data_IF_201375598092
#
_entry.id   IF_201375598092
#
_cell.length_a   1.000
_cell.length_b   1.000
_cell.length_c   1.000
_cell.angle_alpha   90.00
_cell.angle_beta   90.00
_cell.angle_gamma   90.00
#
_symmetry.space_group_name_H-M   'P 1'
#
loop_
_entity.id
_entity.type
_entity.pdbx_description
1 polymer ?
#
# COMPACT_ATOMS: atom_id res chain seq x y z
N UNK A 1 19.71 -25.04 -19.75
CA UNK A 1 18.96 -24.08 -20.19
C UNK A 1 18.90 -23.41 -21.21
N UNK A 2 17.23 -23.17 -21.71
CA UNK A 2 17.14 -22.63 -22.68
C UNK A 2 16.87 -21.27 -23.14
N UNK A 3 17.69 -20.48 -23.77
CA UNK A 3 17.85 -19.26 -23.44
C UNK A 3 16.39 -18.47 -24.25
N UNK A 4 15.96 -17.28 -23.72
CA UNK A 4 14.71 -16.69 -23.70
C UNK A 4 14.95 -16.17 -25.00
N UNK A 5 13.64 -16.36 -25.55
CA UNK A 5 13.47 -15.65 -27.23
C UNK A 5 13.16 -14.23 -26.89
N UNK A 6 13.25 -13.70 -27.91
CA UNK A 6 12.93 -12.21 -28.12
C UNK A 6 12.76 -11.60 -29.45
N UNK A 7 11.96 -11.37 -29.59
CA UNK A 7 11.38 -10.72 -31.33
C UNK A 7 11.38 -9.69 -30.94
N UNK A 8 12.80 -8.68 -32.02
CA UNK A 8 12.18 -7.27 -31.94
C UNK A 8 11.78 -6.97 -33.63
N UNK A 9 11.22 -5.95 -33.45
CA UNK A 9 10.07 -5.79 -34.08
C UNK A 9 10.56 -3.85 -34.71
N UNK A 10 11.28 -3.52 -35.62
CA UNK A 10 11.31 -2.14 -35.76
C UNK A 10 11.96 -1.46 -37.62
N UNK A 11 11.63 -0.89 -38.12
CA UNK A 11 11.83 -0.58 -39.67
C UNK A 11 13.36 -0.14 -39.98
N UNK A 12 13.74 0.50 -38.46
CA UNK A 12 15.23 0.89 -38.66
C UNK A 12 15.93 0.29 -38.49
N UNK A 13 17.20 -0.18 -40.10
CA UNK A 13 18.24 -1.18 -39.62
C UNK A 13 18.88 -1.16 -38.55
N UNK A 14 19.36 -0.02 -38.43
CA UNK A 14 20.83 0.32 -37.11
C UNK A 14 20.21 0.04 -35.95
N UNK A 15 18.65 0.51 -35.49
CA UNK A 15 18.15 0.12 -34.08
C UNK A 15 18.24 -1.78 -34.35
N UNK A 16 17.34 -1.94 -34.86
CA UNK A 16 17.31 -3.43 -34.97
C UNK A 16 18.71 -4.63 -34.68
N UNK A 17 19.67 -4.00 -35.38
CA UNK A 17 21.13 -4.47 -35.11
C UNK A 17 21.83 -4.20 -34.11
N UNK A 18 21.21 -3.04 -33.35
CA UNK A 18 22.01 -2.60 -31.95
C UNK A 18 21.08 -3.70 -31.09
N UNK A 19 19.81 -3.44 -31.31
CA UNK A 19 18.91 -4.41 -30.57
C UNK A 19 19.59 -5.88 -30.30
N UNK A 20 19.65 -6.26 -31.38
CA UNK A 20 20.40 -7.40 -31.34
C UNK A 20 21.64 -8.30 -30.52
N UNK A 21 22.22 -7.14 -31.25
CA UNK A 21 24.07 -7.35 -30.54
C UNK A 21 23.67 -7.33 -29.30
N UNK A 22 23.01 -6.24 -28.65
CA UNK A 22 22.82 -5.93 -27.14
C UNK A 22 22.28 -7.06 -26.36
N UNK A 23 21.14 -7.73 -26.92
CA UNK A 23 20.56 -8.39 -26.57
C UNK A 23 21.13 -10.17 -26.57
N UNK A 24 21.79 -10.07 -27.64
CA UNK A 24 22.35 -11.61 -27.70
C UNK A 24 23.92 -11.88 -26.74
N UNK A 25 24.48 -10.38 -26.88
CA UNK A 25 25.27 -10.34 -25.62
C UNK A 25 24.95 -10.77 -24.54
N UNK A 26 23.50 -10.41 -23.81
CA UNK A 26 22.80 -10.57 -22.06
C UNK A 26 22.59 -12.09 -22.53
N UNK A 27 22.91 -12.72 -23.55
CA UNK A 27 22.66 -14.17 -23.35
C UNK A 27 21.16 -14.63 -23.99
N UNK A 28 20.36 -13.79 -24.68
CA UNK A 28 19.04 -13.73 -24.99
C UNK A 28 19.22 -14.63 -26.89
N UNK A 29 18.12 -15.43 -27.37
CA UNK A 29 17.77 -15.89 -28.26
C UNK A 29 17.25 -14.49 -29.00
N UNK A 30 17.49 -13.66 -30.27
CA UNK A 30 17.07 -12.56 -30.87
C UNK A 30 17.05 -12.69 -31.75
N UNK A 31 15.41 -13.14 -32.45
CA UNK A 31 14.80 -12.47 -33.78
C UNK A 31 14.21 -11.26 -34.32
N UNK A 32 14.85 -11.02 -35.26
CA UNK A 32 14.33 -9.26 -35.84
C UNK A 32 13.12 -9.74 -36.75
N UNK A 33 12.45 -8.48 -37.27
CA UNK A 33 11.56 -8.78 -38.36
C UNK A 33 11.45 -6.90 -38.31
N UNK A 34 11.76 -6.64 -40.10
CA UNK A 34 11.26 -5.02 -40.30
C UNK A 34 10.28 -4.87 -40.58
N UNK A 35 9.14 -5.45 -40.58
CA UNK A 35 7.90 -4.88 -40.37
C UNK A 35 7.23 -5.77 -40.03
N UNK A 36 5.48 -5.55 -39.94
CA UNK A 36 4.36 -6.42 -39.35
C UNK A 36 4.01 -7.73 -40.11
N UNK A 37 4.61 -7.86 -41.25
CA UNK A 37 4.39 -8.97 -41.61
C UNK A 37 5.39 -9.99 -41.28
N UNK A 38 6.52 -9.63 -41.46
CA UNK A 38 8.02 -10.28 -41.18
C UNK A 38 7.75 -11.14 -39.47
N UNK A 39 6.90 -9.68 -38.65
CA UNK A 39 6.80 -10.00 -36.93
C UNK A 39 5.37 -11.03 -37.09
N UNK A 40 4.59 -11.24 -37.69
CA UNK A 40 3.44 -12.24 -37.38
C UNK A 40 3.80 -13.74 -38.25
N UNK A 41 4.81 -13.59 -39.37
CA UNK A 41 5.52 -14.33 -39.88
C UNK A 41 6.40 -15.49 -38.46
N UNK A 42 7.03 -14.74 -38.19
CA UNK A 42 8.26 -15.01 -37.10
C UNK A 42 7.26 -15.69 -35.62
N UNK A 43 6.39 -14.86 -35.21
CA UNK A 43 5.47 -15.02 -34.24
C UNK A 43 4.21 -16.41 -34.31
N UNK A 44 4.22 -16.75 -35.63
CA UNK A 44 3.23 -17.68 -36.01
C UNK A 44 4.27 -19.01 -36.32
N UNK A 45 5.51 -18.85 -36.62
CA UNK A 45 6.68 -20.15 -36.75
C UNK A 45 6.67 -20.70 -35.26
N UNK A 46 7.19 -19.46 -34.23
CA UNK A 46 7.39 -19.64 -32.71
C UNK A 46 6.55 -18.75 -31.75
N UNK A 47 6.02 -19.22 -30.77
CA UNK A 47 5.46 -17.72 -29.96
C UNK A 47 7.23 -17.13 -29.15
N UNK A 48 7.43 -15.94 -29.16
CA UNK A 48 8.68 -15.51 -28.48
C UNK A 48 8.18 -15.26 -27.08
N UNK A 49 9.13 -15.11 -26.17
CA UNK A 49 8.51 -14.71 -24.79
C UNK A 49 8.75 -13.38 -24.67
N UNK A 50 9.52 -12.74 -25.28
CA UNK A 50 8.65 -11.35 -25.34
C UNK A 50 9.06 -10.66 -26.49
N UNK A 51 8.29 -9.53 -27.24
CA UNK A 51 8.23 -8.67 -28.12
C UNK A 51 8.99 -7.01 -27.82
N UNK A 52 9.73 -6.46 -28.49
CA UNK A 52 10.19 -5.32 -28.81
C UNK A 52 9.39 -4.79 -29.67
N UNK A 53 8.74 -3.64 -29.61
CA UNK A 53 7.61 -3.43 -30.80
C UNK A 53 8.03 -1.83 -31.17
N UNK A 54 8.67 -1.22 -32.10
CA UNK A 54 8.15 0.09 -32.40
C UNK A 54 6.55 0.17 -33.06
N UNK A 55 6.74 1.62 -32.56
CA UNK A 55 4.99 2.14 -32.63
C UNK A 55 4.86 2.38 -33.82
N UNK A 56 6.47 2.71 -35.45
CA UNK A 56 6.00 3.56 -36.22
C UNK A 56 6.56 2.49 -37.32
N UNK A 57 5.89 2.14 -37.95
CA UNK A 57 6.52 1.53 -38.94
C UNK A 57 5.57 1.64 -40.64
N UNK A 58 6.71 1.53 -41.46
CA UNK A 58 5.33 2.32 -42.84
C UNK A 58 4.45 0.95 -43.73
N UNK A 59 4.17 0.06 -42.64
CA UNK A 59 3.32 -0.28 -43.26
C UNK A 59 2.15 -0.82 -42.66
N UNK A 60 2.48 -1.30 -41.12
CA UNK A 60 1.44 -1.35 -40.52
C UNK A 60 2.11 -0.64 -38.83
N UNK A 61 1.39 0.22 -37.82
CA UNK A 61 1.51 0.85 -37.24
C UNK A 61 1.48 -0.37 -35.68
N UNK A 62 2.86 -0.54 -35.14
CA UNK A 62 3.06 -1.01 -33.98
C UNK A 62 1.60 -1.11 -33.31
N UNK A 63 0.99 -0.08 -32.84
CA UNK A 63 -0.16 -0.48 -32.21
C UNK A 63 -1.67 -0.95 -32.99
N UNK A 64 -1.46 -0.95 -34.29
CA UNK A 64 -2.65 -1.80 -34.71
C UNK A 64 -2.08 -3.27 -34.57
N UNK A 65 -0.66 -3.29 -34.89
CA UNK A 65 -0.47 -4.76 -34.57
C UNK A 65 -0.38 -5.30 -32.96
N UNK A 66 -0.14 -4.78 -32.12
CA UNK A 66 -0.03 -5.10 -30.86
C UNK A 66 -2.15 -5.41 -30.68
N UNK A 67 -2.97 -4.49 -30.75
CA UNK A 67 -4.58 -5.05 -30.86
C UNK A 67 -5.06 -6.58 -31.78
N UNK A 68 -4.11 -6.19 -32.53
CA UNK A 68 -4.60 -8.16 -33.18
C UNK A 68 -3.93 -8.83 -32.39
N UNK A 69 -2.86 -8.95 -32.05
CA UNK A 69 -2.29 -10.07 -30.96
C UNK A 69 -2.91 -10.30 -29.63
N UNK A 70 -3.39 -8.64 -29.00
CA UNK A 70 -4.37 -8.63 -27.89
C UNK A 70 -5.42 -9.34 -27.95
N UNK A 71 -6.37 -9.52 -29.27
CA UNK A 71 -7.18 -10.19 -28.98
C UNK A 71 -7.39 -11.72 -29.54
N UNK A 72 -5.89 -12.51 -29.59
CA UNK A 72 -5.50 -13.95 -29.61
C UNK A 72 -5.73 -14.77 -28.00
N UNK A 73 -7.02 -15.10 -27.52
CA UNK A 73 -6.98 -15.41 -26.25
C UNK A 73 -6.00 -16.81 -25.78
N UNK A 74 -5.04 -17.19 -26.64
CA UNK A 74 -4.44 -18.47 -25.99
C UNK A 74 -3.19 -18.39 -25.96
N UNK A 75 -2.64 -17.04 -26.25
CA UNK A 75 -1.04 -17.32 -26.02
C UNK A 75 -0.59 -15.56 -25.50
N UNK A 76 -0.31 -15.32 -24.33
CA UNK A 76 -0.23 -13.94 -23.89
C UNK A 76 1.11 -13.51 -24.02
N UNK A 77 1.94 -13.40 -25.01
CA UNK A 77 3.06 -13.04 -24.83
C UNK A 77 3.63 -11.15 -24.78
N UNK A 78 4.19 -10.92 -23.57
CA UNK A 78 4.48 -9.96 -22.72
C UNK A 78 4.94 -9.21 -24.58
N UNK A 79 4.71 -7.42 -24.12
CA UNK A 79 4.87 -6.54 -25.65
C UNK A 79 5.17 -5.56 -25.66
N UNK A 80 6.43 -5.20 -25.18
CA UNK A 80 7.18 -3.99 -24.99
C UNK A 80 7.31 -2.45 -26.10
N UNK A 81 6.73 -1.86 -25.88
CA UNK A 81 6.12 -0.95 -26.97
C UNK A 81 7.81 -0.13 -27.14
N UNK A 82 8.19 0.67 -28.29
CA UNK A 82 9.58 1.53 -28.44
C UNK A 82 8.94 2.74 -29.17
N UNK A 83 9.06 3.64 -29.11
CA UNK A 83 9.15 5.12 -29.81
C UNK A 83 9.71 6.14 -29.97
N UNK A 84 10.28 6.75 -30.87
CA UNK A 84 11.06 7.88 -30.88
C UNK A 84 10.17 9.20 -30.84
N UNK A 85 8.82 9.19 -31.05
CA UNK A 85 8.26 10.75 -30.92
C UNK A 85 6.93 10.06 -30.11
N UNK A 86 7.34 10.02 -28.36
CA UNK A 86 6.22 9.15 -27.75
C UNK A 86 5.87 10.62 -27.26
N UNK A 87 4.36 10.96 -27.72
CA UNK A 87 3.19 11.63 -27.19
C UNK A 87 3.21 10.56 -25.57
N UNK A 88 3.09 11.27 -24.43
CA UNK A 88 2.46 10.55 -23.23
C UNK A 88 1.22 9.78 -23.84
N UNK A 89 0.01 10.29 -24.96
CA UNK A 89 -0.79 9.82 -25.19
C UNK A 89 -0.81 8.68 -25.68
N UNK A 90 0.06 8.15 -26.63
CA UNK A 90 0.67 7.36 -27.34
C UNK A 90 0.96 6.14 -26.82
N UNK A 91 1.69 5.85 -25.41
CA UNK A 91 2.37 5.38 -24.25
C UNK A 91 0.83 4.83 -23.81
N UNK A 92 -0.28 5.81 -23.06
CA UNK A 92 -1.22 5.45 -22.55
C UNK A 92 -2.40 4.88 -23.33
N UNK A 93 -2.25 4.88 -24.83
CA UNK A 93 -3.05 4.22 -25.68
C UNK A 93 -2.59 2.59 -25.93
N UNK A 94 -1.13 2.61 -25.99
CA UNK A 94 -0.40 0.85 -26.13
C UNK A 94 -0.70 0.36 -24.98
N UNK A 95 -0.95 0.78 -23.73
CA UNK A 95 -1.15 0.57 -22.55
C UNK A 95 -2.47 -0.14 -22.25
N UNK A 96 -3.55 0.58 -23.03
CA UNK A 96 -4.35 0.08 -22.83
C UNK A 96 -4.95 -0.91 -23.41
N UNK A 97 -4.45 -0.62 -24.85
CA UNK A 97 -4.24 -2.45 -25.22
C UNK A 97 -3.22 -3.34 -25.32
N UNK A 98 -2.67 -3.38 -24.25
CA UNK A 98 -2.49 -4.62 -23.29
C UNK A 98 -0.77 -5.21 -23.59
N UNK A 99 -0.14 -3.49 -23.90
CA UNK A 99 1.41 -3.59 -24.03
C UNK A 99 1.65 -3.63 -22.65
N UNK A 100 2.61 -4.45 -22.04
CA UNK A 100 3.72 -5.09 -21.23
C UNK A 100 4.31 -3.61 -20.44
N UNK A 101 5.12 -2.55 -21.33
CA UNK A 101 5.79 -1.72 -20.83
C UNK A 101 6.15 -1.07 -22.10
N UNK A 102 6.94 0.45 -22.02
CA UNK A 102 6.93 1.39 -22.88
C UNK A 102 8.57 2.07 -23.17
N UNK A 103 9.08 1.87 -23.96
CA UNK A 103 10.62 2.47 -23.88
C UNK A 103 10.71 3.65 -25.04
N UNK A 104 10.77 5.16 -24.63
CA UNK A 104 11.47 5.65 -25.38
C UNK A 104 12.96 5.85 -26.21
N UNK A 105 12.82 6.18 -27.17
CA UNK A 105 14.15 6.71 -28.37
C UNK A 105 14.42 8.04 -28.04
N UNK A 106 15.89 8.25 -27.67
CA UNK A 106 16.83 7.35 -27.64
C UNK A 106 17.02 6.24 -26.76
N UNK A 107 17.41 4.67 -26.71
CA UNK A 107 17.33 3.84 -26.24
C UNK A 107 18.01 4.05 -25.14
N UNK A 108 18.13 4.11 -23.83
CA UNK A 108 18.50 3.78 -22.91
C UNK A 108 18.94 2.59 -22.09
N UNK A 109 20.46 1.91 -22.55
CA UNK A 109 20.36 0.56 -22.33
C UNK A 109 20.50 0.21 -20.70
N UNK A 110 20.44 0.68 -20.39
CA UNK A 110 20.23 0.48 -18.41
C UNK A 110 18.50 -0.16 -18.42
N UNK A 111 17.73 1.08 -19.15
CA UNK A 111 16.49 1.00 -19.14
C UNK A 111 15.95 -0.23 -19.92
N UNK A 112 16.14 -0.16 -21.35
CA UNK A 112 16.06 -1.30 -22.04
C UNK A 112 16.01 -2.42 -21.33
N UNK A 113 17.24 -2.90 -20.81
CA UNK A 113 17.30 -4.67 -20.42
C UNK A 113 16.66 -4.30 -18.57
N UNK A 114 16.36 -3.35 -17.78
CA UNK A 114 15.62 -3.71 -17.12
C UNK A 114 14.62 -4.24 -17.39
N UNK A 115 14.01 -3.45 -18.34
CA UNK A 115 12.53 -3.66 -19.02
C UNK A 115 12.39 -4.98 -19.47
N UNK A 116 13.57 -5.33 -20.03
CA UNK A 116 13.59 -6.29 -20.83
C UNK A 116 13.15 -7.74 -19.48
N UNK A 117 14.18 -8.03 -18.24
CA UNK A 117 14.37 -8.75 -17.34
C UNK A 117 12.63 -8.69 -16.23
N UNK A 118 12.49 -7.78 -16.39
CA UNK A 118 10.85 -7.38 -15.57
C UNK A 118 9.61 -8.20 -16.38
N UNK A 119 9.68 -7.87 -17.67
CA UNK A 119 8.87 -8.57 -18.90
C UNK A 119 8.82 -9.71 -18.84
N UNK A 120 10.19 -10.75 -18.86
CA UNK A 120 10.40 -12.36 -18.77
C UNK A 120 10.34 -12.41 -17.20
N UNK A 121 9.93 -12.05 -16.21
CA UNK A 121 9.79 -12.35 -15.21
C UNK A 121 8.48 -12.44 -14.92
N UNK A 122 8.21 -11.58 -15.16
CA UNK A 122 6.13 -11.58 -15.19
C UNK A 122 6.12 -12.90 -15.82
N UNK A 123 6.38 -13.17 -17.22
CA UNK A 123 6.27 -14.66 -17.75
C UNK A 123 5.87 -15.67 -17.63
N UNK A 124 7.61 -15.76 -16.61
CA UNK A 124 7.75 -17.24 -16.09
C UNK A 124 7.26 -17.35 -14.56
N UNK A 125 6.37 -16.17 -13.91
CA UNK A 125 5.41 -16.38 -12.83
C UNK A 125 3.86 -17.08 -13.25
N UNK A 126 3.55 -16.99 -15.09
CA UNK A 126 2.06 -17.47 -14.47
C UNK A 126 2.17 -19.09 -14.50
N UNK A 127 1.18 -19.28 -13.83
CA UNK A 127 0.25 -20.54 -13.89
C UNK A 127 -0.33 -20.74 -14.31
N UNK A 128 0.07 -22.35 -15.68
CA UNK A 128 -1.02 -22.72 -16.65
C UNK A 128 -1.90 -23.21 -16.20
N UNK A 129 -3.28 -22.57 -16.24
CA UNK A 129 -4.48 -23.59 -14.88
C UNK A 129 -5.49 -22.44 -15.01
N UNK A 130 -6.66 -23.39 -15.95
CA UNK A 130 -7.89 -22.42 -15.93
C UNK A 130 -8.30 -22.46 -14.13
N UNK A 131 -8.53 -21.29 -13.57
CA UNK A 131 -9.44 -20.74 -13.05
C UNK A 131 -9.73 -19.44 -12.64
N UNK A 132 -10.68 -18.50 -13.13
CA UNK A 132 -10.86 -17.04 -13.24
C UNK A 132 -11.17 -16.80 -11.58
N UNK A 133 -10.59 -15.49 -11.16
CA UNK A 133 -11.13 -14.47 -10.84
C UNK A 133 -9.99 -13.89 -9.84
N UNK A 134 -9.80 -12.28 -10.57
CA UNK A 134 -9.22 -11.42 -9.69
C UNK A 134 -8.29 -11.78 -8.87
N UNK A 135 -6.37 -11.46 -8.78
CA UNK A 135 -5.65 -11.29 -7.68
C UNK A 135 -4.33 -11.46 -8.65
N UNK A 136 -4.21 -9.92 -9.03
CA UNK A 136 -2.37 -10.13 -9.24
C UNK A 136 -2.07 -10.21 -8.41
N UNK A 137 -1.57 -11.67 -8.47
CA UNK A 137 -0.03 -11.83 -7.18
C UNK A 137 1.42 -11.78 -7.57
N UNK A 138 1.74 -10.19 -8.13
CA UNK A 138 2.75 -9.86 -8.03
C UNK A 138 3.16 -9.50 -6.31
N UNK A 139 4.57 -10.22 -5.96
CA UNK A 139 4.77 -8.98 -4.75
C UNK A 139 4.99 -7.52 -4.57
N UNK A 140 3.73 -7.06 -4.61
CA UNK A 140 3.78 -5.42 -4.30
C UNK A 140 4.50 -5.58 -2.64
N UNK A 141 6.05 -5.15 -3.40
CA UNK A 141 6.68 -4.12 -1.90
C UNK A 141 6.12 -2.89 -1.53
N UNK A 142 6.24 -2.71 -0.20
CA UNK A 142 5.53 -1.68 0.52
C UNK A 142 6.26 -0.41 -0.46
N UNK A 143 5.30 0.79 -1.10
CA UNK A 143 5.76 1.81 -1.43
C UNK A 143 6.58 2.62 -0.88
N UNK A 144 7.53 3.55 -2.01
CA UNK A 144 8.54 4.71 -1.22
C UNK A 144 9.59 4.51 -1.18
N UNK A 145 10.47 5.70 -1.47
CA UNK A 145 11.93 5.87 -1.41
C UNK A 145 12.99 6.42 -0.60
N UNK A 146 12.16 6.54 0.60
CA UNK A 146 12.66 7.16 1.80
C UNK A 146 13.54 6.10 2.61
N UNK A 147 13.97 6.64 3.19
CA UNK A 147 14.85 5.87 4.24
C UNK A 147 14.31 5.36 4.58
N UNK A 148 12.63 5.57 5.67
CA UNK A 148 12.01 5.14 6.81
C UNK A 148 11.22 3.90 6.05
N UNK A 149 10.77 3.83 4.47
CA UNK A 149 10.43 2.67 4.15
C UNK A 149 10.90 1.60 3.62
N UNK A 150 12.79 2.14 3.08
CA UNK A 150 13.76 1.31 2.90
C UNK A 150 14.02 0.61 3.95
N UNK A 151 14.15 1.36 5.34
CA UNK A 151 14.42 0.16 6.27
C UNK A 151 13.61 -0.17 6.50
N UNK A 152 11.56 -0.24 6.49
CA UNK A 152 10.60 -0.88 7.29
C UNK A 152 10.69 -2.21 6.13
N UNK A 153 10.79 -2.17 4.62
CA UNK A 153 11.35 -3.48 3.94
C UNK A 153 12.31 -3.84 4.59
N UNK A 154 13.60 -3.70 4.87
CA UNK A 154 14.47 -4.75 4.58
C UNK A 154 14.50 -5.42 5.77
N UNK A 155 13.45 -4.74 7.38
CA UNK A 155 12.93 -5.59 8.23
C UNK A 155 12.04 -6.71 8.03
N UNK A 156 11.26 -6.53 7.53
CA UNK A 156 10.46 -7.28 7.08
C UNK A 156 10.71 -8.35 6.16
N UNK A 157 11.79 -7.98 5.01
CA UNK A 157 12.26 -9.12 4.45
C UNK A 157 13.10 -10.04 5.59
N UNK A 158 13.88 -9.45 6.52
CA UNK A 158 14.28 -10.30 7.67
C UNK A 158 13.37 -10.98 8.29
N UNK A 159 12.11 -10.34 8.75
CA UNK A 159 11.03 -11.01 9.21
C UNK A 159 10.30 -11.94 8.69
N UNK A 160 10.61 -11.48 7.49
CA UNK A 160 9.85 -12.75 6.70
C UNK A 160 10.77 -14.85 6.83
N UNK A 161 11.70 -14.22 6.60
CA UNK A 161 12.70 -15.54 6.76
C UNK A 161 12.39 -16.71 7.94
N UNK A 162 11.58 -16.04 9.00
CA UNK A 162 11.27 -16.76 10.22
C UNK A 162 9.47 -17.66 9.87
N UNK A 163 9.07 -18.36 10.51
CA UNK A 163 8.28 -19.08 10.65
C UNK A 163 7.14 -18.26 12.13
N UNK A 164 7.96 -17.65 12.55
CA UNK A 164 7.77 -17.30 14.12
C UNK A 164 6.41 -16.12 13.97
N UNK A 165 5.40 -16.22 15.08
CA UNK A 165 4.56 -14.97 15.01
C UNK A 165 5.02 -13.42 15.22
N UNK A 166 4.47 -13.01 14.12
CA UNK A 166 4.63 -11.65 13.82
C UNK A 166 3.81 -10.74 14.38
N UNK A 167 4.08 -9.33 14.89
CA UNK A 167 2.73 -9.09 15.27
C UNK A 167 3.63 -7.11 14.69
N UNK A 168 2.41 -6.78 13.93
CA UNK A 168 2.76 -4.91 13.25
C UNK A 168 2.06 -4.19 13.94
N UNK A 169 2.76 -3.01 14.69
CA UNK A 169 2.29 -1.79 14.88
C UNK A 169 1.95 -0.74 14.22
N UNK A 170 0.78 -0.33 14.29
CA UNK A 170 0.67 0.86 13.43
C UNK A 170 -0.64 1.23 13.66
N UNK A 171 -0.44 2.72 13.37
CA UNK A 171 -1.80 3.52 13.02
C UNK A 171 -2.89 2.86 12.08
N UNK A 172 -3.95 3.02 12.21
CA UNK A 172 -5.15 2.70 11.55
C UNK A 172 -4.87 3.73 10.06
N UNK A 173 -5.02 2.63 8.90
CA UNK A 173 -4.64 3.07 7.79
C UNK A 173 -3.22 3.41 7.09
N UNK A 174 -2.34 2.51 8.02
CA UNK A 174 -0.86 2.28 7.40
C UNK A 174 -1.07 1.21 6.74
N UNK A 175 -2.03 0.45 6.24
CA UNK A 175 -1.86 -1.04 5.61
C UNK A 175 -1.10 -2.03 5.61
N UNK A 176 -1.61 -2.43 7.36
CA UNK A 176 -0.79 -3.68 7.68
C UNK A 176 -1.21 -4.56 7.11
N UNK A 177 -2.01 -4.86 6.52
CA UNK A 177 -2.33 -6.18 5.77
C UNK A 177 -1.68 -6.07 4.57
N UNK A 178 -1.69 -5.17 3.79
CA UNK A 178 -0.85 -5.16 2.76
C UNK A 178 0.78 -5.78 2.72
N UNK A 179 1.48 -4.82 4.03
CA UNK A 179 2.67 -5.87 4.63
C UNK A 179 2.88 -6.75 5.51
N UNK A 180 1.30 -7.57 5.68
CA UNK A 180 1.45 -8.83 6.11
C UNK A 180 1.82 -9.64 5.06
N UNK A 181 0.97 -9.25 4.16
CA UNK A 181 0.67 -10.33 2.69
C UNK A 181 2.47 -9.69 1.84
N UNK A 182 3.23 -8.94 1.93
CA UNK A 182 4.46 -8.90 1.62
C UNK A 182 5.24 -9.92 2.54
N UNK A 183 5.39 -9.86 3.74
CA UNK A 183 5.93 -10.94 4.55
C UNK A 183 5.73 -12.37 4.33
N UNK A 184 4.58 -12.61 3.89
CA UNK A 184 4.26 -14.22 3.44
C UNK A 184 4.47 -14.06 2.49
N UNK A 185 4.33 -13.16 1.59
CA UNK A 185 5.23 -14.05 -0.39
C UNK A 185 6.76 -13.54 -0.30
N UNK A 186 7.31 -12.88 0.86
CA UNK A 186 8.60 -13.05 0.78
C UNK A 186 9.14 -14.20 1.85
N UNK A 187 8.19 -15.28 2.57
CA UNK A 187 8.51 -16.05 3.57
C UNK A 187 8.57 -17.85 3.09
N UNK A 188 8.99 -18.24 4.15
CA UNK A 188 8.85 -19.67 3.87
C UNK A 188 7.66 -20.71 3.60
N UNK A 189 6.24 -19.57 3.49
CA UNK A 189 4.78 -19.97 3.83
C UNK A 189 4.44 -19.31 2.01
N UNK A 190 5.07 -18.51 1.39
CA UNK A 190 4.49 -18.05 0.49
C UNK A 190 3.68 -18.92 -0.59
N UNK A 191 3.99 -20.16 -0.61
CA UNK A 191 3.32 -21.35 -1.36
C UNK A 191 2.02 -21.61 -0.80
N UNK A 192 1.98 -21.24 0.71
CA UNK A 192 0.58 -21.66 1.23
C UNK A 192 -0.08 -20.53 0.92
N UNK A 193 -1.60 -20.48 1.47
CA UNK A 193 -2.96 -19.71 1.38
C UNK A 193 -2.23 -18.42 2.70
N UNK A 194 -3.16 -17.33 2.36
CA UNK A 194 -2.95 -16.58 2.91
C UNK A 194 -4.39 -16.42 3.76
N UNK A 195 -4.80 -16.39 4.52
CA UNK A 195 -6.41 -16.16 5.17
C UNK A 195 -6.25 -14.99 6.29
N UNK A 196 -7.11 -13.76 6.01
CA UNK A 196 -7.23 -12.79 6.85
C UNK A 196 -8.33 -13.21 7.91
N UNK A 197 -8.25 -12.87 9.25
CA UNK A 197 -9.43 -12.79 9.80
C UNK A 197 -9.51 -11.65 10.04
N UNK A 198 -11.11 -11.07 10.00
CA UNK A 198 -11.34 -9.46 10.29
C UNK A 198 -12.12 -9.42 11.97
N UNK A 199 -11.00 -9.05 12.78
CA UNK A 199 -11.35 -8.92 14.56
C UNK A 199 -13.37 -8.41 14.36
N UNK A 200 -13.37 -7.56 13.32
CA UNK A 200 -14.96 -6.96 13.50
C UNK A 200 -15.69 -7.95 13.17
N UNK A 201 -16.08 -9.00 12.56
CA UNK A 201 -16.88 -9.99 11.81
C UNK A 201 -16.84 -11.41 12.99
N UNK A 202 -15.98 -11.41 13.82
CA UNK A 202 -16.55 -12.57 14.61
C UNK A 202 -17.20 -11.95 16.16
N UNK A 203 -17.82 -12.80 16.49
CA UNK A 203 -18.68 -12.70 17.69
C UNK A 203 -18.18 -13.98 18.47
N UNK A 204 -18.52 -13.61 20.26
CA UNK A 204 -18.23 -14.51 20.83
C UNK A 204 -19.04 -16.18 20.16
N UNK A 205 -20.02 -16.30 20.02
CA UNK A 205 -21.09 -17.31 19.75
C UNK A 205 -20.73 -18.07 18.38
N UNK A 206 -19.85 -17.38 17.61
CA UNK A 206 -19.37 -18.04 16.17
C UNK A 206 -17.57 -17.89 16.33
N UNK A 207 -17.58 -17.49 17.51
CA UNK A 207 -15.72 -17.86 16.87
C UNK A 207 -15.54 -19.07 17.00
N UNK A 208 -15.23 -20.43 17.92
CA UNK A 208 -14.98 -21.59 17.98
C UNK A 208 -15.34 -22.08 16.13
N UNK A 209 -16.48 -22.27 15.65
CA UNK A 209 -16.60 -22.39 14.47
C UNK A 209 -15.75 -21.67 13.66
N UNK A 210 -15.98 -20.59 13.33
CA UNK A 210 -14.89 -19.65 12.31
C UNK A 210 -13.53 -20.42 12.63
N UNK A 211 -12.75 -20.24 13.46
CA UNK A 211 -11.64 -20.46 13.76
C UNK A 211 -11.07 -22.06 13.65
N UNK A 212 -11.65 -22.94 14.51
CA UNK A 212 -11.30 -24.20 14.54
C UNK A 212 -12.07 -25.21 13.88
N UNK A 213 -13.21 -24.75 12.81
CA UNK A 213 -13.97 -25.18 12.24
C UNK A 213 -15.13 -26.07 12.77
N UNK A 214 -16.10 -26.91 12.24
CA UNK A 214 -17.18 -27.93 12.34
C UNK A 214 -16.74 -29.21 11.99
N UNK A 215 -16.33 -29.38 10.82
CA UNK A 215 -15.87 -30.73 10.56
C UNK A 215 -14.87 -30.59 9.23
N UNK A 216 -14.20 -31.97 9.01
CA UNK A 216 -13.32 -31.48 7.33
C UNK A 216 -14.55 -30.81 6.39
N UNK A 217 -15.28 -31.23 5.75
CA UNK A 217 -16.26 -30.66 5.44
C UNK A 217 -16.72 -29.23 5.71
N UNK A 218 -16.81 -28.91 7.00
CA UNK A 218 -16.60 -26.99 7.09
C UNK A 218 -15.62 -26.97 7.85
N UNK A 219 -14.72 -26.61 7.28
CA UNK A 219 -13.10 -25.97 7.76
C UNK A 219 -13.16 -24.69 8.41
N UNK A 220 -12.38 -24.54 9.46
CA UNK A 220 -12.22 -23.32 10.10
C UNK A 220 -10.83 -22.56 9.04
N UNK A 221 -10.54 -21.44 10.00
CA UNK A 221 -10.21 -20.55 9.75
C UNK A 221 -8.31 -20.97 10.03
N UNK A 222 -8.36 -21.97 10.94
CA UNK A 222 -6.79 -22.75 11.03
C UNK A 222 -6.64 -23.89 9.47
N UNK A 223 -7.45 -24.20 9.23
CA UNK A 223 -7.81 -25.46 8.17
C UNK A 223 -7.18 -24.80 7.03
N UNK A 224 -8.18 -24.09 6.43
CA UNK A 224 -8.02 -23.15 5.67
C UNK A 224 -6.38 -22.29 4.92
N UNK A 225 -5.58 -22.08 6.08
CA UNK A 225 -4.91 -21.67 6.57
C UNK A 225 -3.40 -21.79 6.55
N UNK A 226 -3.88 -23.54 6.91
CA UNK A 226 -2.44 -25.06 6.94
C UNK A 226 -1.45 -24.55 5.93
N UNK A 227 -0.11 -24.72 6.76
CA UNK A 227 0.92 -24.49 5.87
C UNK A 227 1.24 -23.26 4.68
N UNK A 228 0.16 -22.06 5.21
CA UNK A 228 0.21 -21.27 5.12
C UNK A 228 0.24 -20.01 5.84
N UNK A 229 -0.54 -19.02 6.08
CA UNK A 229 -0.45 -17.23 7.07
C UNK A 229 -2.21 -17.51 7.56
N UNK A 230 -2.08 -17.36 8.41
CA UNK A 230 -3.18 -16.52 9.18
C UNK A 230 -3.22 -15.40 9.44
N UNK A 231 -3.69 -14.41 8.87
CA UNK A 231 -3.15 -12.78 9.15
C UNK A 231 -4.34 -12.28 10.25
N UNK A 232 -3.96 -11.81 11.36
CA UNK A 232 -5.22 -11.38 12.29
C UNK A 232 -5.24 -10.06 12.37
N UNK A 233 -6.07 -9.36 11.70
CA UNK A 233 -6.11 -7.90 11.61
C UNK A 233 -6.72 -7.29 13.30
N UNK A 234 -6.39 -6.17 13.52
CA UNK A 234 -6.85 -5.26 14.78
C UNK A 234 -7.28 -6.27 15.80
N UNK A 235 -5.92 -7.16 16.50
CA UNK A 235 -6.32 -8.10 17.50
C UNK A 235 -6.79 -7.14 18.43
N UNK A 236 -6.77 -5.78 18.94
CA UNK A 236 -7.61 -5.22 19.93
C UNK A 236 -9.20 -5.14 20.19
N UNK A 237 -9.64 -5.49 18.86
CA UNK A 237 -10.68 -5.59 18.82
C UNK A 237 -11.78 -6.97 18.75
N UNK A 238 -10.81 -8.07 19.24
CA UNK A 238 -10.96 -9.34 19.04
C UNK A 238 -12.04 -9.97 20.12
N UNK A 239 -13.12 -10.28 20.61
CA UNK A 239 -13.59 -11.12 21.16
C UNK A 239 -13.06 -11.56 22.74
N UNK A 240 -13.43 -11.61 23.68
CA UNK A 240 -12.74 -12.64 24.81
C UNK A 240 -12.85 -14.09 24.63
N UNK A 241 -13.49 -14.44 23.79
CA UNK A 241 -13.85 -16.03 23.81
C UNK A 241 -13.03 -16.16 22.59
N UNK A 242 -12.74 -15.70 21.69
CA UNK A 242 -11.81 -15.65 20.55
C UNK A 242 -10.11 -15.32 20.90
N UNK A 243 -9.95 -14.67 21.94
CA UNK A 243 -8.76 -14.34 22.78
C UNK A 243 -8.08 -15.41 23.29
N UNK A 244 -9.53 -16.11 24.06
CA UNK A 244 -9.30 -17.10 24.72
C UNK A 244 -8.69 -18.86 23.67
N UNK A 245 -9.65 -19.05 22.47
CA UNK A 245 -9.39 -20.12 21.74
C UNK A 245 -8.08 -19.78 21.04
N UNK A 246 -7.68 -19.01 20.72
CA UNK A 246 -6.20 -18.30 19.87
C UNK A 246 -5.33 -18.65 20.75
N UNK A 247 -5.33 -17.91 22.38
CA UNK A 247 -4.31 -18.36 23.09
C UNK A 247 -4.55 -19.92 23.18
N UNK A 248 -5.00 -20.61 23.17
CA UNK A 248 -4.73 -22.45 23.75
C UNK A 248 -4.43 -23.10 22.63
N UNK A 249 -5.19 -22.67 21.63
CA UNK A 249 -4.57 -23.32 20.11
C UNK A 249 -2.81 -22.93 19.92
N UNK A 250 -2.45 -22.00 20.05
CA UNK A 250 -1.18 -21.06 20.03
C UNK A 250 -0.18 -21.88 20.87
N UNK A 251 -0.86 -22.25 22.39
CA UNK A 251 0.02 -22.72 23.32
C UNK A 251 -0.25 -24.49 22.90
N UNK A 252 -1.06 -24.95 23.03
CA UNK A 252 -0.89 -26.48 22.47
C UNK A 252 -0.69 -26.34 21.07
N UNK A 253 -0.31 -26.02 20.28
CA UNK A 253 0.42 -26.59 19.00
C UNK A 253 -0.45 -27.12 18.33
N UNK A 254 -2.02 -27.33 18.85
CA UNK A 254 -2.90 -28.02 18.27
C UNK A 254 -3.74 -28.22 18.37
N UNK A 255 -4.98 -27.93 17.73
CA UNK A 255 -7.00 -27.53 18.27
C UNK A 255 -7.51 -29.07 17.73
N UNK A 256 -9.18 -29.30 18.11
CA UNK A 256 -9.88 -29.78 17.71
C UNK A 256 -11.27 -29.42 17.33
N UNK A 257 -11.70 -29.48 16.45
CA UNK A 257 -12.79 -28.74 15.79
C UNK A 257 -13.75 -28.95 16.68
N UNK A 258 -14.35 -28.20 16.61
CA UNK A 258 -15.68 -27.82 17.15
C UNK A 258 -16.72 -29.31 17.56
N UNK A 259 -17.17 -30.07 16.16
CA UNK A 259 -17.80 -31.09 15.75
C UNK A 259 -17.47 -32.45 16.58
N UNK A 260 -15.91 -32.53 17.09
CA UNK A 260 -15.15 -33.14 17.52
C UNK A 260 -14.10 -34.24 16.78
N UNK A 261 -13.79 -35.39 16.83
CA UNK A 261 -12.44 -35.94 16.03
C UNK A 261 -11.42 -35.39 16.56
N UNK A 262 -10.32 -35.84 15.89
CA UNK A 262 -8.46 -36.34 16.23
C UNK A 262 -8.36 -34.38 16.72
N UNK A 263 -7.00 -34.68 17.27
CA UNK A 263 -6.62 -33.47 17.25
C UNK A 263 -5.91 -32.89 16.22
N UNK A 264 -5.80 -31.59 15.50
CA UNK A 264 -4.95 -31.24 14.76
C UNK A 264 -3.99 -30.45 14.70
N UNK A 265 -3.07 -30.37 14.42
CA UNK A 265 -1.60 -29.95 14.23
C UNK A 265 -1.75 -28.42 13.89
N UNK A 266 -0.95 -27.32 14.44
CA UNK A 266 -1.14 -26.20 13.50
C UNK A 266 0.24 -26.05 13.32
N UNK A 267 -0.04 -25.93 12.11
CA UNK A 267 1.41 -25.66 11.19
C UNK A 267 0.78 -24.54 10.15
N UNK A 268 0.10 -23.20 10.87
CA UNK A 268 -0.14 -22.10 10.35
C UNK A 268 0.88 -20.98 10.99
N UNK A 269 1.64 -20.28 10.05
CA UNK A 269 2.27 -18.91 10.82
C UNK A 269 0.96 -17.80 10.97
N UNK A 270 1.26 -17.22 11.74
CA UNK A 270 0.41 -16.08 12.66
C UNK A 270 1.24 -14.89 11.90
N UNK A 271 0.60 -13.99 11.44
CA UNK A 271 0.80 -12.72 11.49
C UNK A 271 -0.09 -12.20 11.99
N UNK A 272 -0.01 -10.68 12.97
CA UNK A 272 -1.11 -9.62 13.56
C UNK A 272 -0.89 -8.42 13.41
N UNK A 273 -1.84 -7.66 13.54
CA UNK A 273 -1.56 -6.27 13.75
C UNK A 273 -2.40 -5.92 14.64
N UNK A 274 -1.91 -4.45 15.31
CA UNK A 274 -2.35 -4.00 15.95
C UNK A 274 -2.51 -1.96 16.20
N UNK A 275 -2.96 -1.13 16.90
CA UNK A 275 -2.74 -0.24 16.90
C UNK A 275 -1.13 -0.04 18.10
N UNK A 276 -0.67 1.21 18.37
CA UNK A 276 0.05 1.43 19.01
C UNK A 276 -0.09 1.26 20.46
N UNK A 277 -1.48 1.80 21.23
CA UNK A 277 -1.73 1.72 22.05
C UNK A 277 -2.22 0.27 23.09
N UNK A 278 -2.07 -1.36 21.91
CA UNK A 278 -2.38 -2.37 22.44
C UNK A 278 -1.74 -2.85 23.79
N UNK A 279 -0.81 -2.33 24.35
CA UNK A 279 0.02 -2.23 26.01
C UNK A 279 -1.47 -1.80 27.06
N UNK A 280 -1.77 -1.16 26.34
CA UNK A 280 -3.20 -0.26 27.76
C UNK A 280 -3.76 -1.03 27.61
N UNK A 281 -4.40 -1.55 26.92
CA UNK A 281 -5.47 -3.04 26.45
C UNK A 281 -5.41 -3.96 27.81
N UNK A 282 -3.89 -4.35 27.23
CA UNK A 282 -3.08 -5.23 28.06
C UNK A 282 -3.08 -5.30 29.69
N UNK A 283 -2.52 -3.99 29.50
CA UNK A 283 -2.39 -3.39 31.37
C UNK A 283 -3.92 -3.09 31.95
N UNK A 284 -5.05 -3.30 31.04
CA UNK A 284 -6.19 -2.58 31.69
C UNK A 284 -6.88 -4.25 31.92
N UNK A 285 -6.29 -5.36 31.39
CA UNK A 285 -6.87 -6.91 30.94
C UNK A 285 -8.07 -6.90 30.37
N UNK A 286 -8.49 -6.17 29.33
CA UNK A 286 -9.07 -5.77 27.92
C UNK A 286 -8.33 -6.52 27.05
N UNK A 287 -7.21 -6.92 27.01
CA UNK A 287 -6.61 -7.63 26.48
C UNK A 287 -5.86 -8.94 26.96
N UNK A 288 -6.01 -10.16 26.73
CA UNK A 288 -5.18 -11.15 27.75
C UNK A 288 -3.65 -10.99 27.18
N UNK A 289 -3.21 -11.24 28.42
CA UNK A 289 -1.39 -11.06 28.35
C UNK A 289 -1.14 -12.25 27.75
N UNK A 290 -1.02 -13.50 28.04
CA UNK A 290 -0.91 -14.63 27.73
C UNK A 290 -0.63 -14.76 26.34
N UNK A 291 -2.03 -14.43 25.42
CA UNK A 291 -2.03 -14.23 23.96
C UNK A 291 -1.09 -13.46 23.29
N UNK A 292 -0.86 -11.98 24.24
CA UNK A 292 -0.26 -10.88 23.87
C UNK A 292 1.23 -11.21 23.67
N UNK A 293 1.65 -12.22 24.65
CA UNK A 293 2.87 -12.61 24.62
C UNK A 293 3.24 -13.59 23.66
N UNK A 294 2.44 -14.68 23.37
CA UNK A 294 2.47 -15.50 21.85
C UNK A 294 2.65 -14.74 20.67
N UNK A 295 1.73 -13.77 20.30
CA UNK A 295 1.50 -12.74 18.85
C UNK A 295 2.65 -11.85 18.73
N UNK A 296 3.26 -11.08 20.15
CA UNK A 296 4.29 -10.26 19.78
C UNK A 296 5.94 -10.59 20.36
N UNK A 297 6.09 -12.36 19.33
CA UNK A 297 7.51 -12.51 20.04
C UNK A 297 8.34 -11.70 18.41
N UNK A 298 7.56 -11.60 17.47
CA UNK A 298 8.88 -10.36 16.49
C UNK A 298 7.56 -9.54 16.62
N UNK A 299 8.11 -7.92 16.56
CA UNK A 299 7.51 -7.09 16.06
C UNK A 299 7.95 -6.28 15.69
N UNK A 300 7.04 -5.41 15.05
CA UNK A 300 7.53 -4.39 13.79
C UNK A 300 7.02 -3.10 13.70
N UNK A 301 7.12 -2.01 14.13
CA UNK A 301 6.12 -0.80 13.86
C UNK A 301 5.97 0.05 12.50
N UNK A 302 5.08 -0.10 12.12
CA UNK A 302 4.82 0.77 10.78
C UNK A 302 4.42 2.06 10.89
N UNK A 303 5.25 2.78 10.19
CA UNK A 303 5.27 4.14 10.35
C UNK A 303 4.12 4.83 9.94
N UNK A 304 3.66 5.99 10.49
CA UNK A 304 2.66 6.56 10.25
C UNK A 304 3.12 7.30 8.83
N UNK A 305 2.48 8.21 7.96
CA UNK A 305 2.86 8.31 6.39
C UNK A 305 3.19 9.63 6.67
N UNK A 306 2.96 10.38 7.84
CA UNK A 306 3.52 11.74 8.48
C UNK A 306 4.93 11.72 8.87
N UNK A 307 5.50 10.38 8.93
CA UNK A 307 6.97 10.14 8.71
C UNK A 307 7.43 9.93 8.01
N UNK A 308 7.48 9.42 6.44
CA UNK A 308 7.40 9.51 5.43
C UNK A 308 6.91 10.38 4.41
N UNK A 309 6.75 11.34 4.53
CA UNK A 309 6.25 12.66 3.78
C UNK A 309 6.47 13.05 2.40
N UNK A 310 7.83 12.77 2.70
CA UNK A 310 8.74 12.77 1.28
C UNK A 310 8.58 11.89 0.33
N UNK A 311 7.51 10.65 0.25
CA UNK A 311 7.35 9.59 -0.35
C UNK A 311 5.95 10.24 -0.65
N UNK A 312 4.73 11.43 -0.56
CA UNK A 312 3.60 11.05 -1.16
C UNK A 312 2.96 11.05 -2.61
N UNK A 313 4.45 12.32 -3.01
CA UNK A 313 4.30 12.76 -4.42
C UNK A 313 4.72 11.56 -5.11
N UNK A 314 5.03 10.24 -4.40
CA UNK A 314 4.90 8.88 -5.58
C UNK A 314 4.06 8.13 -5.34
N UNK A 315 3.47 8.20 -4.07
CA UNK A 315 2.22 7.66 -3.72
C UNK A 315 0.86 7.83 -4.44
N UNK A 316 1.01 9.06 -4.64
CA UNK A 316 0.07 10.07 -5.45
C UNK A 316 -0.21 9.49 -7.12
N UNK A 317 0.91 8.95 -7.21
CA UNK A 317 1.11 9.04 -8.61
C UNK A 317 0.83 7.38 -9.21
N UNK A 318 1.04 6.52 -8.14
CA UNK A 318 0.90 5.40 -8.04
C UNK A 318 -0.17 4.87 -7.84
N UNK A 319 -1.07 5.96 -7.20
CA UNK A 319 -2.51 5.37 -6.86
C UNK A 319 -3.83 5.81 -8.02
N UNK A 320 -3.08 7.20 -8.78
CA UNK A 320 -3.58 7.53 -10.01
C UNK A 320 -3.45 6.56 -11.02
N UNK A 321 -2.84 5.97 -11.19
CA UNK A 321 -2.51 5.00 -12.12
C UNK A 321 -2.87 3.44 -11.53
N UNK A 322 -2.98 3.09 -10.68
CA UNK A 322 -3.50 1.79 -10.05
C UNK A 322 -5.13 2.53 -10.13
N UNK A 323 -5.39 3.61 -9.82
CA UNK A 323 -7.20 3.52 -9.99
C UNK A 323 -7.71 3.97 -11.20
N UNK A 324 -7.19 4.40 -12.02
CA UNK A 324 -7.03 4.38 -13.27
C UNK A 324 -7.27 2.78 -14.29
N UNK A 325 -6.02 2.39 -13.81
CA UNK A 325 -6.67 1.05 -14.42
C UNK A 325 -7.24 0.01 -13.95
N UNK A 326 -7.46 0.25 -12.29
CA UNK A 326 -8.60 -0.85 -12.04
C UNK A 326 -10.18 -0.25 -11.80
N UNK A 327 -10.13 0.51 -12.04
CA UNK A 327 -11.58 1.42 -11.81
C UNK A 327 -12.08 1.86 -13.17
N UNK A 328 -10.95 1.92 -14.15
CA UNK A 328 -11.44 2.71 -15.54
C UNK A 328 -11.69 4.17 -15.16
N UNK A 329 -11.34 4.90 -14.14
CA UNK A 329 -11.23 6.54 -13.89
C UNK A 329 -10.43 6.97 -14.59
N UNK A 330 -11.02 8.62 -14.84
CA UNK A 330 -10.25 9.34 -16.00
C UNK A 330 -8.99 9.38 -15.29
N UNK A 331 -7.82 9.62 -16.17
CA UNK A 331 -6.61 10.02 -15.37
C UNK A 331 -6.07 11.47 -15.25
N UNK A 332 -5.82 12.08 -13.94
CA UNK A 332 -5.69 13.44 -13.78
C UNK A 332 -4.44 13.23 -13.04
N UNK A 333 -3.58 14.63 -13.20
CA UNK A 333 -2.44 14.70 -12.67
C UNK A 333 -2.32 15.39 -11.34
N UNK A 334 -1.65 15.69 -10.63
CA UNK A 334 -1.25 16.74 -9.24
C UNK A 334 -0.25 18.07 -9.97
N UNK A 335 -1.17 18.91 -9.64
CA UNK A 335 0.34 20.33 -9.88
C UNK A 335 1.50 20.01 -8.76
N UNK A 336 2.35 20.41 -8.95
CA UNK A 336 3.53 20.32 -8.13
C UNK A 336 2.58 21.03 -6.78
N UNK A 337 2.44 22.53 -6.54
CA UNK A 337 1.77 23.11 -5.62
C UNK A 337 0.77 21.88 -4.89
N UNK A 338 -0.30 21.23 -5.56
CA UNK A 338 -1.07 20.39 -4.63
C UNK A 338 -0.34 18.83 -4.18
N UNK A 339 0.95 18.72 -4.88
CA UNK A 339 1.92 17.77 -4.59
C UNK A 339 2.53 18.23 -2.97
N UNK A 340 2.89 19.32 -3.14
CA UNK A 340 3.58 19.93 -2.19
C UNK A 340 2.42 20.35 -0.36
N UNK A 341 1.02 20.63 -1.19
CA UNK A 341 -0.01 20.63 -0.09
C UNK A 341 -0.18 19.38 0.53
N UNK A 342 -0.09 18.60 -0.31
CA UNK A 342 -0.22 17.10 0.38
C UNK A 342 0.82 16.79 0.97
N UNK A 343 1.84 16.82 1.21
CA UNK A 343 2.85 16.28 1.44
C UNK A 343 3.38 16.92 3.16
N UNK A 344 2.62 18.25 3.08
CA UNK A 344 2.44 18.96 4.74
C UNK A 344 1.36 18.31 4.95
N UNK A 345 0.34 17.67 4.63
CA UNK A 345 -0.76 17.59 5.69
C UNK A 345 -0.56 16.47 6.63
N UNK A 346 -1.42 16.12 7.49
CA UNK A 346 -0.72 15.18 8.34
C UNK A 346 -1.68 14.04 8.66
N UNK A 347 -2.48 13.82 7.54
CA UNK A 347 -2.67 12.54 7.23
C UNK A 347 -2.98 11.56 8.29
N UNK A 348 -4.50 11.81 9.70
CA UNK A 348 -4.87 11.38 10.30
C UNK A 348 -5.10 9.82 9.97
N UNK A 349 -5.80 9.77 9.01
CA UNK A 349 -5.85 8.15 8.46
C UNK A 349 -5.12 7.70 7.56
N UNK A 350 -4.17 8.19 7.99
CA UNK A 350 -2.63 7.49 6.53
C UNK A 350 -3.07 7.42 5.15
N UNK A 351 -2.48 6.62 5.01
CA UNK A 351 -2.07 5.71 3.40
C UNK A 351 -3.38 5.82 2.49
N UNK A 352 -4.63 5.22 3.76
CA UNK A 352 -6.09 5.18 3.22
C UNK A 352 -6.83 6.12 3.02
N UNK A 353 -6.45 7.00 3.96
CA UNK A 353 -6.86 8.51 3.44
C UNK A 353 -6.03 8.76 2.13
N UNK A 354 -5.16 9.03 2.19
CA UNK A 354 -4.87 9.55 0.56
C UNK A 354 -4.98 8.88 -1.05
N UNK A 355 -5.50 7.49 -0.47
CA UNK A 355 -6.14 6.56 -1.76
C UNK A 355 -7.35 7.12 -1.81
N UNK A 356 -8.25 7.72 -0.66
CA UNK A 356 -9.54 7.17 -1.10
C UNK A 356 -9.55 8.93 -1.17
N UNK A 357 -8.62 10.21 -1.38
CA UNK A 357 -8.78 11.55 -1.45
C UNK A 357 -8.05 11.35 -2.98
N UNK A 358 -7.54 10.62 -3.65
CA UNK A 358 -7.13 10.45 -4.66
C UNK A 358 -8.23 10.29 -5.57
N UNK A 359 -8.63 8.65 -4.90
CA UNK A 359 -9.62 8.01 -5.69
C UNK A 359 -11.15 9.27 -5.64
N UNK A 360 -11.24 10.11 -5.01
CA UNK A 360 -12.22 11.45 -4.45
C UNK A 360 -12.13 12.63 -6.14
N UNK A 361 -10.73 12.98 -6.24
CA UNK A 361 -10.36 13.77 -7.65
C UNK A 361 -10.86 13.17 -9.09
N UNK A 362 -9.97 11.61 -8.89
CA UNK A 362 -10.32 10.92 -9.96
C UNK A 362 -11.96 11.10 -10.41
N UNK A 363 -12.62 10.60 -9.28
CA UNK A 363 -14.36 10.76 -9.52
C UNK A 363 -14.55 11.97 -9.86
N UNK A 364 -14.49 13.43 -10.07
CA UNK A 364 -14.51 14.74 -9.78
C UNK A 364 -14.29 15.21 -11.42
N UNK A 365 -15.57 15.72 -11.88
CA UNK A 365 -15.50 16.20 -13.05
C UNK A 365 -14.68 17.39 -13.44
N UNK A 366 -13.02 17.52 -13.94
CA UNK A 366 -12.33 18.51 -13.71
C UNK A 366 -11.43 18.81 -14.52
N UNK A 367 -10.22 19.51 -14.66
CA UNK A 367 -9.33 19.89 -16.02
C UNK A 367 -8.68 18.60 -15.52
N UNK A 368 -7.73 18.55 -16.32
CA UNK A 368 -6.51 17.13 -16.37
C UNK A 368 -5.26 17.39 -15.10
N UNK A 369 -5.65 18.21 -14.91
CA UNK A 369 -4.59 18.87 -13.61
C UNK A 369 -5.24 19.33 -12.92
N UNK A 370 -4.85 18.76 -10.96
CA UNK A 370 -5.53 18.88 -10.01
C UNK A 370 -4.75 20.34 -9.23
N UNK A 371 -5.38 21.27 -9.28
CA UNK A 371 -4.88 22.54 -8.28
C UNK A 371 -4.84 22.76 -6.95
N UNK A 372 -3.88 23.62 -6.66
CA UNK A 372 -3.95 23.71 -5.15
C UNK A 372 -5.45 23.85 -4.76
N UNK A 373 -5.70 25.06 -5.24
CA UNK A 373 -7.55 25.11 -4.82
C UNK A 373 -8.30 24.75 -4.90
N UNK A 374 -8.59 23.18 -5.48
CA UNK A 374 -9.42 22.36 -6.05
C UNK A 374 -8.35 21.19 -4.28
N UNK A 375 -7.35 20.91 -3.80
CA UNK A 375 -7.16 20.84 -2.78
C UNK A 375 -7.04 21.10 -1.75
N UNK A 376 -7.28 22.27 -1.55
CA UNK A 376 -7.58 23.34 -0.42
C UNK A 376 -8.93 23.16 -0.06
N UNK A 377 -9.92 23.13 -1.35
CA UNK A 377 -11.35 22.69 -0.98
C UNK A 377 -11.59 21.62 -0.14
N UNK A 378 -11.28 20.66 -0.99
CA UNK A 378 -11.81 19.34 -0.18
C UNK A 378 -11.24 18.88 1.09
N UNK A 379 -10.04 19.16 1.06
CA UNK A 379 -9.29 19.12 2.41
C UNK A 379 -9.88 19.66 3.62
N UNK A 380 -10.54 20.98 3.15
CA UNK A 380 -11.67 21.93 3.94
C UNK A 380 -12.74 21.38 4.05
N UNK A 381 -13.25 20.53 3.60
CA UNK A 381 -15.15 19.70 3.24
C UNK A 381 -14.58 18.49 4.37
N UNK A 382 -13.26 18.26 4.46
CA UNK A 382 -12.97 16.34 5.35
C UNK A 382 -12.73 16.98 6.72
N UNK A 383 -12.07 18.50 6.78
CA UNK A 383 -12.34 18.45 8.35
C UNK A 383 -13.58 18.58 8.80
N UNK A 384 -14.19 18.05 9.87
CA UNK A 384 -14.81 18.35 10.45
C UNK A 384 -14.98 19.44 11.44
N UNK A 385 -15.54 20.46 11.38
CA UNK A 385 -15.41 21.66 11.98
C UNK A 385 -15.01 21.82 13.58
N UNK A 386 -13.52 21.55 13.40
CA UNK A 386 -12.51 21.94 14.41
C UNK A 386 -11.95 23.26 13.93
N UNK A 387 -12.54 24.19 14.38
CA UNK A 387 -11.93 25.34 14.41
C UNK A 387 -11.24 25.86 13.78
N UNK A 388 -10.56 26.53 12.77
CA UNK A 388 -9.49 27.17 12.52
C UNK A 388 -8.98 27.48 14.04
N UNK A 389 -7.78 27.00 14.43
CA UNK A 389 -7.73 28.30 15.50
C UNK A 389 -7.06 30.08 15.00
N UNK A 390 -7.13 30.59 13.88
CA UNK A 390 -8.04 31.81 13.71
C UNK A 390 -9.23 31.75 13.06
N UNK A 391 -10.00 31.94 13.47
CA UNK A 391 -11.47 32.01 12.85
C UNK A 391 -11.23 32.72 12.40
N UNK A 392 -11.90 33.19 10.94
CA UNK A 392 -12.16 34.50 10.12
C UNK A 392 -12.71 35.51 11.29
N UNK A 393 -13.74 35.24 12.23
CA UNK A 393 -13.73 36.30 13.34
C UNK A 393 -13.04 36.51 13.75
N UNK A 394 -11.75 36.11 13.89
CA UNK A 394 -10.83 36.85 14.46
C UNK A 394 -10.18 37.92 14.24
N UNK A 395 -10.35 38.16 12.57
CA UNK A 395 -9.43 38.79 12.10
C UNK A 395 -10.47 39.72 11.72
N UNK A 396 -11.93 39.67 11.61
CA UNK A 396 -13.01 40.85 12.21
C UNK A 396 -13.42 41.54 13.20
N UNK A 397 -12.01 41.38 14.38
CA UNK A 397 -11.77 42.16 15.86
C UNK A 397 -10.95 43.06 15.62
N UNK A 398 -11.15 43.99 16.56
CA UNK A 398 -9.90 44.76 17.25
C UNK A 398 -8.85 44.20 17.11
N UNK A 399 -7.42 44.44 17.42
CA UNK A 399 -6.54 43.58 17.49
C UNK A 399 -6.47 43.13 19.02
N UNK A 400 -6.72 43.69 19.85
CA UNK A 400 -6.66 43.90 21.29
C UNK A 400 -7.86 42.50 21.71
N UNK A 401 -8.72 42.46 21.08
CA UNK A 401 -9.88 41.62 21.51
C UNK A 401 -9.63 39.96 20.79
N UNK A 402 -8.64 39.96 19.36
CA UNK A 402 -8.43 38.69 18.80
C UNK A 402 -7.49 38.83 19.52
N UNK A 403 -6.39 38.94 20.11
CA UNK A 403 -5.32 38.87 20.61
C UNK A 403 -5.66 38.14 22.13
N UNK A 404 -6.48 38.54 22.62
CA UNK A 404 -7.37 37.58 24.05
C UNK A 404 -7.80 36.37 23.75
N UNK A 405 -8.67 36.45 22.85
CA UNK A 405 -9.08 35.02 21.51
C UNK A 405 -8.18 34.24 21.83
N UNK A 406 -7.45 34.61 21.17
CA UNK A 406 -6.40 33.89 21.01
C UNK A 406 -5.18 33.43 22.24
N UNK A 407 -4.72 33.66 23.15
CA UNK A 407 -4.44 33.48 23.97
C UNK A 407 -4.91 32.76 25.19
N UNK A 408 -6.64 32.81 25.02
CA UNK A 408 -7.17 32.27 25.67
C UNK A 408 -7.41 30.86 24.94
N UNK A 409 -7.84 30.45 23.83
CA UNK A 409 -7.86 29.34 23.03
C UNK A 409 -6.36 28.19 23.11
N UNK A 410 -5.37 29.22 22.89
CA UNK A 410 -3.84 28.52 22.92
C UNK A 410 -4.03 27.88 24.58
N UNK A 411 -3.84 29.05 25.50
CA UNK A 411 -3.50 28.19 27.04
C UNK A 411 -4.90 27.49 27.34
N UNK A 412 -5.75 27.26 26.67
CA UNK A 412 -6.90 26.62 27.49
C UNK A 412 -6.24 24.76 27.08
N UNK A 413 -6.06 25.00 25.55
CA UNK A 413 -5.94 24.16 25.01
C UNK A 413 -3.95 23.08 25.39
N UNK A 414 -3.05 23.84 25.94
CA UNK A 414 -1.84 23.65 26.01
C UNK A 414 -2.19 23.11 27.78
N UNK A 415 -3.53 23.54 28.74
CA UNK A 415 -3.60 22.96 29.72
C UNK A 415 -4.41 21.83 29.78
N UNK A 416 -5.08 21.71 28.61
CA UNK A 416 -5.92 20.30 29.11
C UNK A 416 -4.29 18.81 27.69
N UNK A 417 -3.39 19.57 27.44
CA UNK A 417 -2.15 18.51 26.86
C UNK A 417 -1.55 18.36 28.22
N UNK A 418 -1.55 19.20 29.00
CA UNK A 418 -0.67 19.14 30.16
C UNK A 418 -1.64 18.25 31.13
N UNK A 419 -2.51 17.83 31.14
CA UNK A 419 -3.86 17.12 32.00
C UNK A 419 -4.13 17.94 33.13
N UNK A 420 -4.39 19.12 32.71
CA UNK A 420 -4.64 20.34 33.93
C UNK A 420 -3.42 20.96 34.89
N UNK A 421 -2.27 20.25 34.90
CA UNK A 421 -0.92 20.82 35.45
C UNK A 421 -0.51 22.02 35.27
N UNK A 422 -0.62 23.14 36.11
CA UNK A 422 0.07 24.42 35.51
C UNK A 422 1.31 24.40 36.00
N UNK A 423 2.31 23.71 36.56
CA UNK A 423 3.16 23.54 36.58
C UNK A 423 3.89 23.46 35.30
N UNK A 424 3.40 22.43 34.11
CA UNK A 424 3.73 21.68 33.13
C UNK A 424 3.68 22.88 32.09
N UNK A 425 2.87 23.38 32.22
CA UNK A 425 2.00 24.14 31.24
C UNK A 425 3.19 25.33 31.32
N UNK A 426 3.44 26.05 32.43
CA UNK A 426 4.35 26.87 32.43
C UNK A 426 5.57 26.78 31.95
N UNK A 427 6.34 25.25 32.13
CA UNK A 427 6.92 25.14 31.48
C UNK A 427 7.33 24.89 29.84
N UNK A 428 5.71 24.65 28.99
CA UNK A 428 5.84 24.13 27.98
C UNK A 428 5.39 25.45 27.66
N UNK A 429 4.86 26.42 27.67
CA UNK A 429 4.68 27.98 27.07
C UNK A 429 6.12 28.77 27.59
N UNK A 430 6.74 28.47 27.91
CA UNK A 430 7.88 28.97 28.35
C UNK A 430 7.55 30.50 29.43
N UNK A 431 6.94 30.43 30.33
CA UNK A 431 6.52 31.37 31.15
C UNK A 431 6.66 31.14 32.75
N UNK A 432 6.65 32.28 33.91
CA UNK A 432 6.76 32.02 34.40
C UNK A 432 5.47 32.06 35.49
N UNK A 433 5.34 30.95 36.53
CA UNK A 433 3.98 30.08 37.53
C UNK A 433 3.54 31.49 37.67
N UNK A 434 4.03 32.20 38.02
CA UNK A 434 3.32 33.47 38.98
C UNK A 434 2.37 33.94 37.68
N UNK A 435 3.17 34.62 36.83
CA UNK A 435 2.82 35.39 35.99
C UNK A 435 1.56 34.54 34.49
N UNK A 436 1.64 33.24 34.76
CA UNK A 436 0.44 32.24 33.91
C UNK A 436 -0.61 32.67 34.64
N UNK A 437 -0.47 32.36 36.35
CA UNK A 437 -1.49 32.33 37.19
C UNK A 437 -2.59 33.54 36.85
N UNK A 438 -1.91 34.49 36.64
CA UNK A 438 -2.52 35.65 36.80
C UNK A 438 -2.90 35.65 35.07
N UNK A 439 -2.57 35.47 34.55
CA UNK A 439 -2.94 35.54 32.66
C UNK A 439 -4.28 34.68 32.42
N UNK A 440 -4.05 32.85 33.35
CA UNK A 440 -4.96 32.73 33.05
C UNK A 440 -6.47 32.77 33.74
N UNK A 441 -6.42 33.26 35.12
CA UNK A 441 -7.55 34.08 35.23
C UNK A 441 -8.17 35.69 35.23
N UNK A 442 -6.58 36.47 34.17
CA UNK A 442 -7.35 37.34 33.56
C UNK A 442 -8.12 37.11 32.12
N UNK A 443 -8.10 35.98 31.75
CA UNK A 443 -8.79 35.39 30.76
C UNK A 443 -9.91 34.32 31.10
N UNK A 444 -10.11 34.38 32.07
CA UNK A 444 -11.45 33.82 32.49
C UNK A 444 -11.63 32.22 32.85
N UNK A 445 -10.26 31.66 32.75
CA UNK A 445 -9.83 30.13 32.25
C UNK A 445 -9.40 29.27 33.82
N UNK A 446 -10.95 28.53 34.21
CA UNK A 446 -10.77 27.87 35.28
C UNK A 446 -9.76 26.72 35.50
N UNK A 447 -9.41 26.79 36.34
CA UNK A 447 -8.36 25.79 36.91
C UNK A 447 -8.86 24.77 37.70
N UNK A 448 -8.87 23.32 37.75
CA UNK A 448 -9.77 22.41 38.43
C UNK A 448 -8.59 22.23 39.23
N UNK A 449 -9.46 22.12 40.98
CA UNK A 449 -9.30 21.99 41.96
C UNK A 449 -8.71 20.76 42.02
N UNK A 450 -7.72 20.45 42.09
CA UNK A 450 -6.85 18.91 41.94
C UNK A 450 -5.37 18.92 41.60
N UNK A 451 -4.56 19.62 41.66
CA UNK A 451 -3.05 20.02 41.09
C UNK A 451 -2.34 20.58 42.13
N UNK A 452 -2.26 20.75 43.31
CA UNK A 452 -0.85 20.97 43.98
C UNK A 452 -0.17 19.60 44.22
N UNK A 453 0.66 19.58 43.02
CA UNK A 453 2.36 19.34 43.84
C UNK A 453 3.39 19.35 42.33
#
# INVERSE_FOLDING_TARGET
MNANRILVVDDESDIRRLLQEILTEEGYDVEVAADAGQARAARARQIPDLVLLDIWMPDTDGITLLREWSNEASDSCPVVMMSGHGTVETAVEATRLGAYDFVEKPLSLAKLLRTVERALDAKARRPTGKFASASTNGIVAPLGRSRTMTNLRSELTRMAAFNTPLLLLGESGTDREMLARFVHQSGPTASGPFVVLDSRTLRDDNAAVTLLGMSASQPGLFDQARKGTLYLGDIEDLPDETQRLLSGVLEAGKYVRTGGGDPVTQETRIISSARPGIVNHVLADDFRRDLYAQLSVLVVRVPALRDYAEDVPELLRQYVDELTETEGLRFRRFSVAAQNRLRNYPWPDNVRELRNLTRRFLHNSGPEEIGLEEVERELSSQTPADEPLVKHDLLALPLREAREQFERAYLQQQLMLCNGKVGLLAKRVDMERTHLYRKLRSLGIEIGHGAED
#
